data_IF_840314488028
#
_entry.id   IF_840314488028
#
_cell.length_a   1.000
_cell.length_b   1.000
_cell.length_c   1.000
_cell.angle_alpha   90.00
_cell.angle_beta   90.00
_cell.angle_gamma   90.00
#
_symmetry.space_group_name_H-M   'P 1'
#
loop_
_entity.id
_entity.type
_entity.pdbx_description
1 polymer ?
#
# COMPACT_ATOMS: atom_id res chain seq x y z
N UNK A 1 4.56 16.86 0.42
CA UNK A 1 4.37 16.12 1.94
C UNK A 1 4.20 14.40 1.47
N UNK A 2 4.49 13.49 0.67
CA UNK A 2 4.98 12.35 1.23
C UNK A 2 6.11 12.27 1.35
N UNK A 3 7.21 13.66 0.47
CA UNK A 3 8.64 13.30 1.10
C UNK A 3 8.88 13.49 2.15
N UNK A 4 7.94 14.50 3.22
CA UNK A 4 8.09 15.09 4.61
C UNK A 4 8.00 14.06 5.60
N UNK A 5 7.17 13.14 4.99
CA UNK A 5 6.91 11.72 6.12
C UNK A 5 8.02 11.11 6.24
N UNK A 6 8.46 10.66 4.60
CA UNK A 6 9.45 9.72 4.38
C UNK A 6 10.72 10.14 5.59
N UNK A 7 11.35 11.49 5.01
CA UNK A 7 12.38 12.40 5.82
C UNK A 7 12.05 12.06 7.17
N UNK A 8 11.24 12.35 7.92
CA UNK A 8 11.11 12.28 9.22
C UNK A 8 10.68 10.25 9.27
N UNK A 9 10.29 9.79 8.81
CA UNK A 9 10.80 8.24 9.37
C UNK A 9 11.94 7.97 9.11
N UNK A 10 13.05 8.43 7.95
CA UNK A 10 14.34 8.62 7.81
C UNK A 10 15.45 8.86 9.22
N UNK A 11 14.74 10.07 9.64
CA UNK A 11 15.18 10.93 10.39
C UNK A 11 15.25 10.00 11.98
N UNK A 12 14.02 9.65 12.14
CA UNK A 12 14.08 8.15 13.45
C UNK A 12 14.78 6.68 13.08
N UNK A 13 15.31 6.71 12.05
CA UNK A 13 15.97 5.51 11.70
C UNK A 13 14.68 4.37 11.75
N UNK A 14 13.41 4.68 11.22
CA UNK A 14 12.15 3.38 10.96
C UNK A 14 12.15 3.35 9.65
N UNK A 15 11.47 2.11 9.26
CA UNK A 15 11.17 2.14 8.18
C UNK A 15 9.42 3.02 8.09
N UNK A 16 8.77 3.29 7.07
CA UNK A 16 7.71 4.30 6.69
C UNK A 16 6.31 4.08 7.42
N UNK A 17 6.51 2.52 7.52
CA UNK A 17 5.02 2.02 8.04
C UNK A 17 4.85 2.18 9.01
N UNK A 18 6.39 1.81 9.86
CA UNK A 18 6.20 1.73 11.46
C UNK A 18 6.30 3.34 11.93
N UNK A 19 6.94 4.24 11.02
CA UNK A 19 6.69 5.92 11.59
C UNK A 19 5.03 5.85 11.50
N UNK A 20 4.46 5.79 10.64
CA UNK A 20 2.90 6.09 10.39
C UNK A 20 2.14 5.02 11.08
N UNK A 21 2.02 4.09 11.68
CA UNK A 21 1.66 3.46 12.86
C UNK A 21 1.67 4.22 14.47
N UNK A 22 2.90 4.78 14.43
CA UNK A 22 3.80 5.14 15.85
C UNK A 22 2.76 6.61 15.79
N UNK A 23 2.80 7.15 14.63
CA UNK A 23 1.74 8.41 14.28
C UNK A 23 0.32 8.87 14.66
N UNK A 24 0.32 7.34 13.99
CA UNK A 24 -1.32 6.87 14.51
C UNK A 24 -1.64 6.69 15.81
N UNK A 25 -1.30 5.69 16.71
CA UNK A 25 -1.05 5.69 18.10
C UNK A 25 -1.09 6.60 19.24
N UNK A 26 -0.07 7.74 18.63
CA UNK A 26 0.08 8.92 19.59
C UNK A 26 -1.38 9.73 19.37
N UNK A 27 -1.65 9.86 17.69
CA UNK A 27 -2.81 10.49 17.64
C UNK A 27 -3.91 10.08 18.45
N UNK A 28 -4.50 8.62 18.58
CA UNK A 28 -5.35 7.87 19.21
C UNK A 28 -5.00 7.95 20.52
N UNK A 29 -3.52 8.33 21.28
CA UNK A 29 -3.59 8.41 22.84
C UNK A 29 -4.22 9.97 23.05
N UNK A 30 -4.01 10.73 22.32
CA UNK A 30 -4.57 12.31 22.46
C UNK A 30 -5.70 13.06 22.16
N UNK A 31 -6.30 11.81 21.21
CA UNK A 31 -7.76 12.49 21.03
C UNK A 31 -8.43 11.06 21.28
N UNK A 32 -8.20 10.48 21.99
CA UNK A 32 -9.34 9.17 22.63
C UNK A 32 -9.62 8.68 21.04
N UNK A 33 -9.81 9.37 19.80
CA UNK A 33 -10.15 8.44 18.81
C UNK A 33 -9.54 7.53 17.88
N UNK A 34 -10.35 6.08 18.12
CA UNK A 34 -9.14 4.77 17.35
C UNK A 34 -9.22 5.18 15.69
N UNK A 35 -7.86 4.94 15.04
CA UNK A 35 -7.62 5.39 13.79
C UNK A 35 -7.02 3.99 13.08
N UNK A 36 -7.17 4.03 12.04
CA UNK A 36 -6.84 2.96 11.16
C UNK A 36 -6.10 2.95 9.80
N UNK A 37 -5.26 2.12 9.13
CA UNK A 37 -4.93 2.90 8.03
C UNK A 37 -5.74 1.80 6.73
N UNK A 38 -6.37 2.12 6.46
CA UNK A 38 -7.00 1.45 5.13
C UNK A 38 -5.89 0.67 4.35
N UNK A 39 -5.96 -0.25 4.00
CA UNK A 39 -5.48 -1.53 3.07
C UNK A 39 -6.58 -2.16 2.28
N UNK A 40 -5.95 -1.98 1.26
CA UNK A 40 -6.88 -2.19 -0.09
C UNK A 40 -6.15 -3.63 -1.05
N UNK A 41 -6.61 -4.69 -1.04
CA UNK A 41 -6.17 -5.80 -1.93
C UNK A 41 -6.60 -5.48 -3.46
N UNK A 42 -6.22 -5.05 -4.36
CA UNK A 42 -7.45 -4.83 -5.54
C UNK A 42 -7.08 -5.94 -6.43
N UNK A 43 -8.14 -5.93 -7.78
CA UNK A 43 -8.11 -7.36 -8.11
C UNK A 43 -8.07 -6.48 -9.55
N UNK A 44 -7.86 -5.21 -9.54
CA UNK A 44 -8.24 -4.78 -11.20
C UNK A 44 -7.57 -3.53 -10.77
N UNK A 45 -7.15 -2.29 -12.21
CA UNK A 45 -6.76 -1.63 -11.93
C UNK A 45 -7.86 -0.22 -11.94
N UNK A 46 -9.21 -0.42 -11.89
CA UNK A 46 -10.78 0.20 -11.75
C UNK A 46 -10.31 0.61 -9.68
N UNK A 47 -10.27 -0.93 -9.50
CA UNK A 47 -10.30 -0.63 -8.03
C UNK A 47 -8.75 0.18 -7.13
N UNK A 48 -7.57 0.06 -8.25
CA UNK A 48 -6.52 0.34 -7.65
C UNK A 48 -7.04 2.26 -7.92
N UNK A 49 -7.42 2.49 -8.98
CA UNK A 49 -7.71 3.65 -9.16
C UNK A 49 -8.49 4.22 -8.13
N UNK A 50 -9.53 3.86 -7.38
CA UNK A 50 -10.83 3.75 -6.63
C UNK A 50 -10.10 4.33 -5.29
N UNK A 51 -9.50 3.29 -4.91
CA UNK A 51 -8.56 3.34 -3.78
C UNK A 51 -7.88 4.70 -3.49
N UNK A 52 -7.16 4.83 -4.59
CA UNK A 52 -6.09 6.11 -4.83
C UNK A 52 -6.91 7.51 -5.03
N UNK A 53 -8.13 7.52 -5.20
CA UNK A 53 -9.03 8.60 -4.93
C UNK A 53 -9.74 9.08 -3.95
N UNK A 54 -10.21 7.52 -3.20
CA UNK A 54 -10.27 7.85 -2.42
C UNK A 54 -9.38 8.65 -0.82
N UNK A 55 -7.96 8.19 -0.65
CA UNK A 55 -7.18 8.27 -0.70
C UNK A 55 -6.39 9.74 -0.02
N UNK A 56 -6.75 9.97 -1.68
CA UNK A 56 -6.69 11.64 -2.27
C UNK A 56 -7.78 12.55 -1.62
N UNK A 57 -8.48 12.18 -1.63
CA UNK A 57 -10.38 13.05 -1.24
C UNK A 57 -9.90 13.50 0.18
N UNK A 58 -9.38 11.95 1.47
CA UNK A 58 -8.91 12.09 2.40
C UNK A 58 -7.96 12.43 3.08
N UNK A 59 -7.13 12.72 2.12
CA UNK A 59 -5.68 13.15 2.45
C UNK A 59 -5.01 11.92 3.59
N UNK A 60 -5.27 10.86 3.58
CA UNK A 60 -4.64 9.83 4.37
C UNK A 60 -3.90 9.01 3.24
N UNK A 61 -3.22 7.95 4.54
CA UNK A 61 -2.06 6.86 3.80
C UNK A 61 -2.78 5.82 3.37
N UNK A 62 -2.64 5.37 2.47
CA UNK A 62 -2.92 3.89 2.13
C UNK A 62 -1.98 2.86 1.43
N UNK A 63 -2.37 1.57 2.50
CA UNK A 63 -1.34 0.18 1.48
C UNK A 63 -2.46 -0.01 0.90
N UNK A 64 -1.81 -0.48 -0.21
CA UNK A 64 -1.92 -1.68 -0.88
C UNK A 64 -1.05 -2.97 -0.39
N UNK A 65 -2.01 -4.05 -0.86
CA UNK A 65 -1.86 -5.78 -0.54
C UNK A 65 -2.43 -6.16 -1.33
N UNK A 66 -1.49 -7.09 -1.87
CA UNK A 66 -2.12 -8.25 -2.94
C UNK A 66 -1.52 -9.57 -2.59
N UNK A 67 -2.03 -10.13 -2.97
CA UNK A 67 -1.57 -11.77 -2.50
C UNK A 67 -1.27 -12.29 -3.82
N UNK A 68 -0.79 -13.67 -3.86
CA UNK A 68 -0.35 -14.15 -4.87
C UNK A 68 -1.11 -14.85 -6.13
N UNK A 69 -2.00 -14.78 -5.45
CA UNK A 69 -3.14 -14.81 -6.86
C UNK A 69 -3.31 -14.11 -7.00
N UNK A 70 -3.25 -12.98 -6.61
CA UNK A 70 -3.67 -11.03 -7.57
C UNK A 70 -3.01 -10.99 -8.42
N UNK A 71 -1.15 -11.10 -7.85
CA UNK A 71 0.23 -10.48 -8.82
C UNK A 71 1.22 -11.88 -8.81
N UNK A 72 1.81 -12.18 -9.55
CA UNK A 72 2.79 -13.21 -9.20
C UNK A 72 3.68 -13.11 -10.55
N UNK A 73 4.45 -14.13 -10.33
CA UNK A 73 5.39 -14.37 -11.60
C UNK A 73 4.92 -14.61 -13.11
N UNK A 74 3.54 -15.37 -12.79
CA UNK A 74 2.54 -15.72 -13.71
C UNK A 74 1.43 -14.68 -14.23
N UNK A 75 1.79 -13.71 -13.32
CA UNK A 75 0.50 -12.25 -13.44
C UNK A 75 -0.98 -12.67 -12.67
N UNK A 76 -0.55 -13.71 -12.15
CA UNK A 76 -2.17 -13.99 -11.32
C UNK A 76 -3.54 -13.36 -11.64
N UNK A 77 -4.41 -12.84 -11.07
CA UNK A 77 -5.77 -13.03 -12.15
C UNK A 77 -5.37 -11.81 -12.00
N UNK A 78 -5.01 -10.61 -12.12
CA UNK A 78 -4.90 -9.32 -12.35
C UNK A 78 -4.15 -9.17 -13.84
N UNK A 79 -3.25 -9.79 -14.23
CA UNK A 79 -2.43 -10.03 -14.99
C UNK A 79 -1.02 -9.64 -14.82
N UNK A 80 -0.63 -8.97 -13.41
CA UNK A 80 0.71 -8.16 -12.95
C UNK A 80 1.29 -8.98 -12.36
N UNK A 81 2.51 -8.88 -12.59
CA UNK A 81 3.85 -9.67 -12.02
C UNK A 81 3.59 -8.32 -10.50
N UNK A 82 4.82 -8.88 -9.61
CA UNK A 82 5.04 -7.96 -8.52
C UNK A 82 5.86 -6.62 -8.46
N UNK A 83 6.35 -6.43 -9.61
CA UNK A 83 7.03 -5.32 -10.27
C UNK A 83 6.38 -4.94 -10.83
N UNK A 84 5.54 -4.61 -11.82
CA UNK A 84 4.78 -4.53 -12.77
C UNK A 84 3.02 -3.81 -11.67
N UNK A 85 2.91 -4.58 -10.80
CA UNK A 85 1.83 -3.91 -9.57
C UNK A 85 2.03 -2.51 -9.24
N UNK A 86 3.70 -2.61 -8.58
CA UNK A 86 4.28 -2.02 -8.28
C UNK A 86 4.14 -0.30 -8.98
N UNK A 87 4.53 -0.47 -10.31
CA UNK A 87 4.80 0.44 -11.34
C UNK A 87 3.35 0.92 -11.57
N UNK A 88 2.39 0.11 -11.78
CA UNK A 88 0.83 0.56 -11.74
C UNK A 88 0.47 1.57 -11.09
N UNK A 89 0.72 0.69 -9.58
CA UNK A 89 0.42 1.79 -8.39
C UNK A 89 0.63 3.15 -8.66
N UNK A 90 2.37 3.09 -8.38
CA UNK A 90 3.16 4.38 -8.77
C UNK A 90 2.46 4.97 -9.68
N UNK A 91 2.35 4.86 -10.91
CA UNK A 91 1.56 5.17 -12.10
C UNK A 91 0.68 6.08 -11.58
N UNK A 92 -0.60 5.61 -11.14
CA UNK A 92 -1.68 5.81 -10.84
C UNK A 92 -1.83 6.60 -9.84
N UNK A 93 -0.91 6.33 -9.03
CA UNK A 93 -1.12 7.17 -7.93
C UNK A 93 -0.60 8.75 -8.43
N UNK A 94 0.71 8.63 -8.86
CA UNK A 94 1.23 10.76 -9.50
C UNK A 94 0.08 11.05 -10.61
N UNK A 95 -0.70 10.03 -11.82
CA UNK A 95 -1.61 10.80 -12.44
C UNK A 95 -2.63 11.11 -11.54
N UNK A 96 -3.54 10.74 -10.78
CA UNK A 96 -4.42 10.76 -9.61
C UNK A 96 -3.97 12.18 -8.47
N UNK A 97 -2.35 12.58 -8.51
CA UNK A 97 -1.58 13.77 -7.96
C UNK A 97 -2.25 13.08 -6.07
N UNK A 98 -1.65 11.82 -6.03
CA UNK A 98 -2.22 11.63 -4.56
C UNK A 98 -0.83 11.66 -3.86
N UNK A 99 -0.86 12.90 -2.70
CA UNK A 99 0.29 13.50 -2.54
C UNK A 99 0.67 12.75 -0.58
N UNK A 100 -0.66 11.99 -0.16
CA UNK A 100 -0.34 11.13 0.69
C UNK A 100 0.83 9.98 0.96
N UNK A 101 0.75 9.05 1.74
CA UNK A 101 1.81 7.83 1.72
C UNK A 101 0.90 6.76 1.21
N UNK A 102 1.72 6.59 -0.30
CA UNK A 102 1.03 5.24 -0.68
C UNK A 102 2.34 3.73 -0.13
N UNK A 103 1.59 2.65 0.57
CA UNK A 103 3.10 1.61 0.80
C UNK A 103 2.30 0.68 -0.26
N UNK A 104 3.01 -0.44 -0.62
CA UNK A 104 2.57 -1.70 -1.57
C UNK A 104 3.55 -2.76 -1.09
N UNK A 105 2.94 -3.98 -0.60
CA UNK A 105 2.71 -4.86 0.03
C UNK A 105 2.59 -6.32 -0.85
N UNK A 106 3.29 -7.24 -0.31
CA UNK A 106 1.91 -8.33 -0.82
C UNK A 106 1.73 -8.57 0.70
N UNK A 107 0.69 -9.22 0.77
CA UNK A 107 -0.20 -9.97 1.53
C UNK A 107 -0.11 -11.42 1.09
N UNK A 108 0.07 -12.26 2.41
CA UNK A 108 0.50 -13.73 2.25
C UNK A 108 1.65 -14.26 1.46
N UNK A 109 2.91 -13.38 1.21
CA UNK A 109 3.91 -13.16 0.70
C UNK A 109 4.99 -13.88 1.51
N UNK A 110 4.66 -15.47 2.13
CA UNK A 110 5.83 -15.72 2.62
C UNK A 110 6.07 -17.43 1.99
N UNK A 111 6.90 -18.63 2.53
CA UNK A 111 7.51 -19.28 1.00
C UNK A 111 6.42 -20.12 0.59
N UNK A 112 5.39 -19.63 0.54
CA UNK A 112 3.92 -20.51 -0.27
C UNK A 112 3.68 -20.51 -2.09
N UNK A 113 4.11 -21.97 -1.90
CA UNK A 113 3.77 -21.77 -3.47
C UNK A 113 2.54 -22.15 -3.50
N UNK A 114 1.89 -21.55 -4.83
CA UNK A 114 0.77 -21.88 -5.50
C UNK A 114 1.01 -23.25 -6.06
N UNK A 115 -0.21 -24.20 -6.02
CA UNK A 115 -0.67 -25.52 -6.49
C UNK A 115 -0.05 -25.76 -8.02
N UNK A 116 0.28 -24.57 -9.05
CA UNK A 116 0.64 -24.98 -10.38
C UNK A 116 2.17 -24.51 -10.19
N UNK A 117 2.76 -24.20 -8.98
CA UNK A 117 4.48 -24.16 -8.45
C UNK A 117 4.62 -25.42 -8.16
N UNK A 118 4.09 -26.35 -7.66
CA UNK A 118 4.30 -27.60 -7.13
C UNK A 118 5.06 -28.78 -7.58
N UNK A 119 4.91 -28.85 -8.73
CA UNK A 119 5.28 -29.91 -9.74
C UNK A 119 7.37 -30.12 -9.48
#
# INVERSE_FOLDING_TARGET
MNRDIRKKAAAEGMPLMDYILKRINALQAETGIKRTIFAACPNSISVIRAALKSARRCNAPIKFAATLNQVDLDGGYTGLTQSEFVKTVRFHARNLNVTSPVIIAIDHGGPWLKDIHRT
#
